data_IF_133665198387
#
_entry.id   IF_133665198387
#
_cell.length_a   1.000
_cell.length_b   1.000
_cell.length_c   1.000
_cell.angle_alpha   90.00
_cell.angle_beta   90.00
_cell.angle_gamma   90.00
#
_symmetry.space_group_name_H-M   'P 1'
#
loop_
_entity.id
_entity.type
_entity.pdbx_description
1 polymer ?
#
# COMPACT_ATOMS: atom_id res chain seq x y z
N UNK A 1 -16.19 13.59 18.37
CA UNK A 1 -16.54 12.85 17.22
C UNK A 1 -16.38 11.09 17.28
N UNK A 2 -16.97 10.34 16.10
CA UNK A 2 -17.09 9.10 16.66
C UNK A 2 -15.74 8.58 15.69
N UNK A 3 -15.58 7.25 16.31
CA UNK A 3 -14.01 6.84 15.86
C UNK A 3 -14.35 4.95 16.16
N UNK A 4 -13.91 4.20 15.35
CA UNK A 4 -14.03 2.55 15.10
C UNK A 4 -12.61 2.19 15.65
N UNK A 5 -12.44 1.70 16.67
CA UNK A 5 -10.72 1.66 17.75
C UNK A 5 -10.80 -0.18 17.99
N UNK A 6 -9.58 -0.27 17.43
CA UNK A 6 -9.14 -1.87 18.41
C UNK A 6 -8.44 -1.41 20.06
N UNK A 7 -9.42 -2.38 20.75
CA UNK A 7 -9.02 -2.12 21.88
C UNK A 7 -8.14 -3.09 22.46
N UNK A 8 -8.22 -4.77 22.00
CA UNK A 8 -8.00 -5.58 22.14
C UNK A 8 -7.63 -6.06 20.40
N UNK A 9 -6.30 -6.73 20.77
CA UNK A 9 -6.20 -7.81 19.24
C UNK A 9 -7.36 -8.85 19.25
N UNK A 10 -7.23 -9.18 17.80
CA UNK A 10 -8.49 -10.20 17.15
C UNK A 10 -10.09 -10.24 17.87
N UNK A 11 -10.10 -8.91 18.23
CA UNK A 11 -11.52 -8.87 18.73
C UNK A 11 -11.87 -7.49 18.00
N UNK A 12 -13.35 -7.76 17.64
CA UNK A 12 -14.12 -6.66 16.99
C UNK A 12 -13.70 -4.95 17.47
N UNK A 13 -13.54 -4.33 16.10
CA UNK A 13 -13.71 -2.98 16.70
C UNK A 13 -14.98 -2.37 17.89
N UNK A 14 -14.66 -1.66 18.29
CA UNK A 14 -15.94 -0.97 19.22
C UNK A 14 -15.85 0.89 18.92
N UNK A 15 -16.95 0.82 18.07
CA UNK A 15 -17.47 2.44 17.84
C UNK A 15 -17.54 3.59 18.90
N UNK A 16 -16.46 4.06 19.50
CA UNK A 16 -16.27 5.15 20.59
C UNK A 16 -16.49 6.73 20.25
N UNK A 17 -16.92 7.37 21.00
CA UNK A 17 -16.76 8.74 21.22
C UNK A 17 -15.51 9.05 21.83
N UNK A 18 -14.75 10.17 20.64
CA UNK A 18 -13.49 10.67 21.25
C UNK A 18 -13.55 12.18 21.06
N UNK A 19 -12.88 12.76 22.16
CA UNK A 19 -12.99 13.85 22.26
C UNK A 19 -12.14 14.60 21.01
N UNK A 20 -12.82 15.95 20.29
CA UNK A 20 -12.32 16.06 19.27
C UNK A 20 -11.24 16.91 19.65
N UNK A 21 -9.81 16.68 18.54
CA UNK A 21 -8.92 17.35 18.84
C UNK A 21 -8.86 18.86 18.51
N UNK A 22 -8.32 19.68 18.99
CA UNK A 22 -7.99 21.18 18.90
C UNK A 22 -6.22 21.68 17.85
N UNK A 23 -6.38 22.07 16.83
CA UNK A 23 -4.61 21.79 16.24
C UNK A 23 -4.36 22.89 16.90
N UNK A 24 -2.65 22.82 16.95
CA UNK A 24 -1.70 24.04 17.37
C UNK A 24 -0.63 23.89 16.96
N UNK A 25 -0.01 24.69 16.41
CA UNK A 25 1.42 25.35 15.79
C UNK A 25 0.90 25.03 14.57
N UNK A 26 1.56 23.91 13.43
CA UNK A 26 1.77 23.63 12.58
C UNK A 26 0.79 22.05 11.98
N UNK A 27 0.10 21.99 13.20
CA UNK A 27 -1.02 21.01 13.02
C UNK A 27 -2.65 21.71 12.15
N UNK A 28 -2.84 20.34 11.65
CA UNK A 28 -4.15 20.62 11.09
C UNK A 28 -5.16 19.29 11.34
N UNK A 29 -6.29 19.83 11.35
CA UNK A 29 -7.41 19.16 11.62
C UNK A 29 -7.96 18.80 10.45
N UNK A 30 -7.95 17.29 9.64
CA UNK A 30 -8.88 16.96 8.59
C UNK A 30 -10.34 16.07 9.15
N UNK A 31 -11.37 16.31 8.45
CA UNK A 31 -12.54 16.08 8.31
C UNK A 31 -12.62 15.03 7.30
N UNK A 32 -12.64 13.61 7.41
CA UNK A 32 -12.12 12.84 6.99
C UNK A 32 -13.54 12.59 5.94
N UNK A 33 -13.30 12.00 4.23
CA UNK A 33 -14.53 11.74 3.12
C UNK A 33 -14.53 10.23 3.13
N UNK A 34 -13.48 9.97 3.09
CA UNK A 34 -12.85 8.59 2.61
C UNK A 34 -11.54 8.07 3.40
N UNK A 35 -11.71 6.53 4.06
CA UNK A 35 -10.87 6.14 4.27
C UNK A 35 -10.75 4.86 4.28
N UNK A 36 -9.16 4.18 2.91
CA UNK A 36 -8.81 3.20 2.34
C UNK A 36 -9.17 1.89 3.27
N UNK A 37 -9.13 0.66 2.86
CA UNK A 37 -8.74 -0.33 3.76
C UNK A 37 -7.89 -1.50 3.32
N UNK A 38 -7.06 -1.46 4.19
CA UNK A 38 -5.52 -2.21 4.15
C UNK A 38 -5.39 -3.48 4.15
N UNK A 39 -4.77 -4.24 3.85
CA UNK A 39 -3.97 -5.29 4.98
C UNK A 39 -3.36 -5.18 6.03
N UNK A 40 -2.56 -4.09 6.31
CA UNK A 40 -2.15 -3.62 7.18
C UNK A 40 -2.90 -3.22 8.53
N UNK A 41 -4.02 -2.68 8.29
CA UNK A 41 -4.89 -2.96 9.24
C UNK A 41 -5.37 -4.19 9.70
N UNK A 42 -5.32 -5.06 9.04
CA UNK A 42 -5.50 -6.51 9.50
C UNK A 42 -4.63 -7.14 10.19
N UNK A 43 -3.49 -6.62 9.58
CA UNK A 43 -2.00 -7.24 10.67
C UNK A 43 -2.20 -6.82 11.62
N UNK A 44 -2.26 -5.46 12.35
CA UNK A 44 -2.26 -4.18 13.73
C UNK A 44 -3.98 -5.16 14.16
N UNK A 45 -4.81 -5.37 13.39
CA UNK A 45 -5.85 -5.69 14.39
C UNK A 45 -5.80 -7.13 14.92
N UNK A 46 -5.01 -8.20 14.10
CA UNK A 46 -4.54 -9.85 14.54
C UNK A 46 -3.25 -9.44 15.22
N UNK A 47 -2.48 -8.75 15.76
CA UNK A 47 -1.52 -8.11 16.31
C UNK A 47 0.07 -8.66 15.83
N UNK A 48 0.09 -9.15 14.79
CA UNK A 48 1.26 -9.02 13.93
C UNK A 48 1.29 -9.77 12.61
N UNK A 49 2.77 -9.71 12.25
CA UNK A 49 2.95 -10.38 11.22
C UNK A 49 3.39 -11.80 10.90
N UNK A 50 3.48 -12.76 10.54
CA UNK A 50 3.38 -14.26 10.29
C UNK A 50 5.55 -14.06 9.80
N UNK A 51 6.95 -14.38 10.66
CA UNK A 51 8.06 -14.76 10.42
C UNK A 51 8.44 -15.88 10.22
N UNK A 52 9.77 -16.47 10.51
CA UNK A 52 10.22 -17.10 10.66
C UNK A 52 9.74 -18.54 11.52
N UNK A 53 8.98 -19.84 10.56
CA UNK A 53 9.16 -20.86 11.23
C UNK A 53 7.72 -20.51 11.75
N UNK A 54 6.60 -19.78 11.41
CA UNK A 54 5.43 -19.37 12.61
C UNK A 54 5.29 -18.74 13.40
N UNK A 55 6.65 -17.87 13.97
CA UNK A 55 6.93 -17.08 14.99
C UNK A 55 5.95 -15.71 14.59
N UNK A 56 5.00 -15.11 15.36
CA UNK A 56 4.38 -13.81 15.26
C UNK A 56 5.21 -12.72 15.80
N UNK A 57 5.86 -11.48 14.63
CA UNK A 57 6.23 -10.38 14.80
C UNK A 57 5.20 -9.46 15.45
N UNK A 58 5.28 -9.24 17.08
CA UNK A 58 3.96 -8.72 17.58
C UNK A 58 4.06 -7.25 17.37
N UNK A 59 2.92 -6.56 17.05
CA UNK A 59 2.77 -5.19 16.32
C UNK A 59 3.10 -4.49 17.97
N UNK A 60 2.89 -4.72 19.11
CA UNK A 60 2.95 -4.29 20.48
C UNK A 60 4.54 -4.37 21.01
N UNK A 61 5.38 -5.21 20.17
CA UNK A 61 6.98 -4.91 20.74
C UNK A 61 7.11 -4.20 19.26
N UNK A 62 6.93 -3.45 18.30
CA UNK A 62 7.06 -2.52 17.23
C UNK A 62 6.91 -1.13 18.24
N UNK A 63 6.41 -0.89 19.26
CA UNK A 63 5.74 0.30 19.34
C UNK A 63 4.17 0.30 19.48
N UNK A 64 3.41 -0.19 19.20
CA UNK A 64 1.73 -0.09 18.19
C UNK A 64 1.45 -0.29 20.22
N UNK A 65 0.22 0.95 20.64
CA UNK A 65 -0.57 0.69 21.49
C UNK A 65 -1.97 0.70 21.72
N UNK A 66 -2.75 -0.09 22.16
CA UNK A 66 -4.50 0.24 22.43
C UNK A 66 -4.65 1.11 23.13
N UNK A 67 -5.92 1.85 23.07
CA UNK A 67 -6.87 1.63 21.87
C UNK A 67 -5.90 2.41 21.04
N UNK A 68 -6.53 1.74 19.77
CA UNK A 68 -5.92 2.41 18.29
C UNK A 68 -6.90 2.66 17.02
N UNK A 69 -7.22 3.67 16.57
CA UNK A 69 -8.18 4.12 15.52
C UNK A 69 -7.18 3.15 14.06
N UNK A 70 -7.64 2.54 13.46
CA UNK A 70 -6.87 2.14 12.02
C UNK A 70 -6.88 2.57 11.00
N UNK A 71 -6.53 2.54 10.00
CA UNK A 71 -6.93 3.22 8.68
C UNK A 71 -5.65 4.42 8.75
N UNK A 72 -5.21 4.35 7.66
CA UNK A 72 -4.02 5.16 7.06
C UNK A 72 -3.94 5.26 5.72
N UNK A 73 -5.48 5.30 4.90
CA UNK A 73 -5.41 5.73 3.63
C UNK A 73 -6.81 6.65 3.32
N UNK A 74 -6.22 7.97 4.17
CA UNK A 74 -6.86 9.32 4.62
C UNK A 74 -7.12 9.85 2.99
N UNK A 75 -8.64 10.53 2.83
CA UNK A 75 -8.69 11.80 2.21
C UNK A 75 -9.88 12.20 2.67
N UNK A 76 -9.92 13.64 2.54
CA UNK A 76 -11.03 14.11 3.42
C UNK A 76 -10.73 15.74 3.01
N UNK A 77 -11.10 16.73 3.93
CA UNK A 77 -11.14 18.65 3.76
C UNK A 77 -10.78 18.78 5.16
N UNK A 78 -9.75 20.22 5.00
CA UNK A 78 -9.34 20.82 6.13
C UNK A 78 -10.66 21.38 6.95
N UNK A 79 -10.34 20.97 8.30
CA UNK A 79 -11.68 21.58 9.02
C UNK A 79 -11.19 22.68 9.83
N UNK A 80 -9.97 22.41 10.57
CA UNK A 80 -9.37 23.64 11.28
C UNK A 80 -8.04 23.29 10.98
N UNK A 81 -7.13 24.84 11.02
CA UNK A 81 -5.88 24.69 11.39
C UNK A 81 -5.08 25.47 12.28
N UNK A 82 -3.95 25.10 12.75
CA UNK A 82 -3.60 25.93 13.85
C UNK A 82 -2.57 26.77 13.40
N UNK A 83 -2.32 27.70 14.42
CA UNK A 83 -1.54 29.33 13.89
C UNK A 83 -0.41 29.29 13.12
N UNK A 84 0.30 28.38 12.90
CA UNK A 84 1.68 28.24 12.14
C UNK A 84 1.09 27.57 10.95
N UNK A 85 0.55 27.47 10.52
CA UNK A 85 -0.03 26.67 9.19
C UNK A 85 -0.69 27.99 8.29
N UNK A 86 -0.09 27.57 6.56
CA UNK A 86 0.09 28.64 5.82
C UNK A 86 -0.11 28.19 4.80
N UNK A 87 0.13 26.71 4.35
CA UNK A 87 -0.04 26.11 3.11
C UNK A 87 -0.91 25.94 2.71
N UNK A 88 -2.43 24.79 4.13
CA UNK A 88 -3.64 24.96 3.99
C UNK A 88 -4.72 26.15 4.13
N UNK A 89 -5.99 25.58 3.86
CA UNK A 89 -6.83 26.57 4.67
C UNK A 89 -8.12 25.59 4.80
N UNK A 90 -8.97 26.08 5.78
CA UNK A 90 -10.27 25.16 5.83
C UNK A 90 -11.20 25.53 4.75
N UNK A 91 -11.58 23.97 4.08
CA UNK A 91 -12.18 23.56 3.06
C UNK A 91 -11.24 23.15 1.98
N UNK A 92 -9.92 23.45 1.89
CA UNK A 92 -9.17 22.62 1.14
C UNK A 92 -9.02 20.84 1.19
N UNK A 93 -9.32 20.28 0.12
CA UNK A 93 -9.30 19.09 -0.14
C UNK A 93 -7.76 18.63 -0.26
N UNK A 94 -7.51 17.42 0.22
CA UNK A 94 -6.39 16.85 0.86
C UNK A 94 -6.34 15.34 1.00
N UNK A 95 -5.28 14.80 0.21
CA UNK A 95 -4.62 13.95 0.93
C UNK A 95 -3.69 13.82 1.95
N UNK A 96 -3.98 12.89 2.94
CA UNK A 96 -2.86 12.51 3.88
C UNK A 96 -1.70 11.46 3.26
N UNK A 97 -0.67 12.09 3.94
CA UNK A 97 0.32 11.15 3.96
C UNK A 97 0.90 10.54 4.96
N UNK A 98 0.61 9.29 5.27
CA UNK A 98 0.62 8.81 6.56
C UNK A 98 1.70 8.31 6.99
N UNK A 99 2.90 7.91 6.72
CA UNK A 99 3.99 7.90 6.81
C UNK A 99 5.04 8.42 7.72
N UNK A 100 4.84 8.88 8.48
CA UNK A 100 5.38 9.63 9.57
C UNK A 100 6.75 9.54 10.49
N UNK A 101 7.86 10.36 9.88
CA UNK A 101 8.86 9.67 10.68
C UNK A 101 8.84 10.78 12.16
N UNK A 102 10.11 10.59 12.77
CA UNK A 102 10.37 11.45 14.28
C UNK A 102 11.16 13.04 13.74
N UNK A 103 10.90 13.08 12.07
CA UNK A 103 12.60 14.55 11.41
C UNK A 103 13.92 14.09 12.21
N UNK A 104 14.26 13.05 13.05
CA UNK A 104 15.54 13.52 13.19
C UNK A 104 16.71 12.28 13.29
N UNK A 105 16.15 11.47 12.56
CA UNK A 105 17.21 10.40 11.76
C UNK A 105 17.41 10.45 10.37
N UNK A 106 18.67 9.40 9.55
CA UNK A 106 19.21 10.06 9.01
C UNK A 106 18.54 10.22 7.64
N UNK A 107 17.02 9.03 7.64
CA UNK A 107 16.02 8.34 6.93
C UNK A 107 15.40 9.71 6.83
N UNK A 108 14.96 10.35 7.77
CA UNK A 108 13.83 11.18 7.96
C UNK A 108 14.96 12.85 7.04
N UNK A 109 16.14 13.19 7.08
CA UNK A 109 16.79 14.00 6.89
C UNK A 109 16.74 14.15 5.35
N UNK A 110 16.97 13.29 4.50
CA UNK A 110 16.87 12.41 3.37
C UNK A 110 15.40 12.73 2.78
N UNK A 111 14.20 12.84 3.42
CA UNK A 111 12.87 12.99 2.71
C UNK A 111 12.05 11.45 3.34
N UNK A 112 13.07 10.47 3.61
CA UNK A 112 12.29 8.82 3.65
C UNK A 112 12.03 8.45 4.63
N UNK A 113 10.88 9.52 5.22
CA UNK A 113 10.35 9.56 6.72
C UNK A 113 9.20 7.95 6.52
N UNK A 114 9.06 7.44 5.84
CA UNK A 114 8.54 6.15 5.78
C UNK A 114 9.33 5.16 6.40
N UNK A 115 10.15 4.73 6.32
CA UNK A 115 11.80 4.14 6.78
C UNK A 115 12.30 4.18 7.86
N UNK A 116 12.24 5.58 8.75
CA UNK A 116 12.38 5.94 9.98
C UNK A 116 12.49 4.81 11.36
N UNK A 117 13.36 4.93 12.04
CA UNK A 117 13.45 4.53 13.05
C UNK A 117 12.61 4.53 14.08
N UNK A 118 11.93 5.61 14.48
CA UNK A 118 10.91 5.84 15.32
C UNK A 118 9.34 5.99 14.62
N UNK A 119 9.22 5.38 14.11
CA UNK A 119 7.83 5.65 12.88
C UNK A 119 6.83 6.09 14.05
N UNK A 120 5.77 7.42 13.36
CA UNK A 120 4.95 7.50 13.81
C UNK A 120 3.46 7.63 13.15
N UNK A 121 3.38 6.74 11.99
CA UNK A 121 2.28 6.51 11.08
C UNK A 121 1.03 6.58 11.44
N UNK A 122 0.40 7.28 10.88
CA UNK A 122 -1.24 7.66 11.59
C UNK A 122 -1.97 6.21 10.74
N UNK A 123 -2.66 5.70 11.83
CA UNK A 123 -3.55 4.61 11.56
C UNK A 123 -3.07 2.97 11.84
N UNK A 124 -1.42 3.21 12.65
CA UNK A 124 -0.69 2.53 12.65
C UNK A 124 -0.21 2.55 13.95
N UNK A 125 0.71 3.69 14.58
CA UNK A 125 1.18 4.22 15.83
C UNK A 125 0.09 5.03 16.17
N UNK A 126 -0.13 6.30 15.70
CA UNK A 126 -1.21 7.05 16.27
C UNK A 126 -3.31 6.88 15.61
N UNK A 127 -4.10 7.64 16.06
CA UNK A 127 -4.69 7.12 15.57
C UNK A 127 -5.21 7.66 14.18
N UNK A 128 -5.78 6.78 13.35
CA UNK A 128 -5.71 6.74 11.78
C UNK A 128 -7.01 7.18 11.55
N UNK A 129 -7.85 6.70 10.11
CA UNK A 129 -8.84 7.44 9.17
C UNK A 129 -10.29 6.80 9.81
N UNK A 130 -10.07 5.52 10.73
CA UNK A 130 -11.29 5.16 11.05
C UNK A 130 -12.62 5.82 12.06
N UNK A 131 -12.58 7.01 11.57
CA UNK A 131 -12.97 8.35 12.38
C UNK A 131 -13.63 9.04 11.45
N UNK A 132 -14.29 10.28 11.88
CA UNK A 132 -14.69 11.44 11.49
C UNK A 132 -13.94 12.47 11.17
N UNK A 133 -12.74 12.63 11.96
CA UNK A 133 -11.93 13.44 11.73
C UNK A 133 -10.37 12.88 12.40
N UNK A 134 -9.18 13.32 11.74
CA UNK A 134 -7.87 13.17 12.27
C UNK A 134 -7.00 14.22 12.08
N UNK A 135 -6.27 14.46 12.93
CA UNK A 135 -5.24 15.66 13.20
C UNK A 135 -4.02 14.92 12.98
N UNK A 136 -3.65 15.70 12.06
CA UNK A 136 -2.41 15.50 10.93
C UNK A 136 -1.45 16.56 12.09
N UNK A 137 -0.22 16.14 12.13
CA UNK A 137 0.97 16.99 13.15
C UNK A 137 1.24 17.89 12.31
N UNK A 138 1.75 17.90 10.78
CA UNK A 138 2.42 19.03 10.17
C UNK A 138 1.71 19.10 8.98
N UNK A 139 1.50 20.23 8.26
CA UNK A 139 0.24 20.41 6.94
C UNK A 139 1.38 20.30 5.69
N UNK A 140 3.09 20.25 6.26
CA UNK A 140 3.42 19.46 5.13
C UNK A 140 3.45 17.93 4.36
N UNK A 141 2.69 17.18 5.28
CA UNK A 141 2.11 15.56 5.13
C UNK A 141 0.39 15.95 4.44
N UNK A 142 0.68 17.07 3.70
CA UNK A 142 -1.10 17.68 3.36
C UNK A 142 -0.93 17.27 1.76
N UNK A 143 -1.23 16.39 0.71
CA UNK A 143 -1.20 16.50 -1.01
C UNK A 143 -2.67 16.92 -0.97
N UNK A 144 -2.86 18.21 -1.69
CA UNK A 144 -3.88 18.74 -2.55
C UNK A 144 -4.72 18.13 -3.61
N UNK A 145 -5.54 17.72 -3.26
CA UNK A 145 -6.53 16.63 -4.53
C UNK A 145 -7.26 17.85 -5.43
N UNK A 146 -7.33 18.65 -4.98
CA UNK A 146 -8.34 19.63 -5.98
C UNK A 146 -9.99 18.80 -6.11
N UNK A 147 -10.47 18.71 -6.81
CA UNK A 147 -12.04 18.12 -7.39
C UNK A 147 -11.81 17.03 -7.59
N UNK A 148 -10.52 16.01 -7.06
CA UNK A 148 -10.78 14.73 -7.21
C UNK A 148 -11.66 14.02 -6.19
N UNK A 149 -12.04 12.83 -6.52
CA UNK A 149 -13.03 12.49 -5.85
C UNK A 149 -12.07 11.60 -4.56
N UNK A 150 -12.54 11.53 -3.38
CA UNK A 150 -11.88 11.54 -2.10
C UNK A 150 -11.88 9.72 -2.06
N UNK A 151 -13.07 8.81 -2.44
CA UNK A 151 -13.14 8.02 -2.20
C UNK A 151 -12.07 7.20 -3.70
N UNK A 152 -11.91 7.70 -4.44
CA UNK A 152 -10.81 7.14 -5.84
C UNK A 152 -9.36 7.34 -4.94
N UNK A 153 -9.15 8.31 -4.38
CA UNK A 153 -7.29 8.85 -3.99
C UNK A 153 -7.50 8.61 -2.90
N UNK A 154 -8.10 8.00 -2.01
CA UNK A 154 -7.51 7.80 -0.58
C UNK A 154 -6.81 6.87 -0.21
N UNK A 155 -7.37 5.67 -0.99
CA UNK A 155 -5.81 4.43 -1.33
C UNK A 155 -4.18 4.64 -1.80
N UNK A 156 -3.98 5.66 -2.16
CA UNK A 156 -2.85 6.28 -2.82
C UNK A 156 -2.24 6.60 -2.27
N UNK A 157 -2.73 6.93 -0.72
CA UNK A 157 -1.52 7.52 0.57
C UNK A 157 -1.04 5.67 1.06
N UNK A 158 -1.26 4.55 0.37
CA UNK A 158 -0.84 3.35 0.54
C UNK A 158 -0.42 2.54 -0.62
N UNK A 159 -1.45 2.15 -1.04
CA UNK A 159 -1.46 0.56 -2.37
C UNK A 159 -1.12 1.55 -3.17
N UNK A 160 -0.78 2.75 -3.84
CA UNK A 160 -0.98 3.41 -4.74
C UNK A 160 0.29 3.92 -4.96
N UNK A 161 0.88 4.28 -3.67
CA UNK A 161 2.40 5.36 -2.81
C UNK A 161 3.41 3.39 -3.29
N UNK A 162 3.03 2.64 -2.20
CA UNK A 162 3.61 1.43 -2.37
C UNK A 162 3.97 0.45 -3.95
N UNK A 163 3.00 0.10 -4.84
CA UNK A 163 3.68 0.40 -6.27
C UNK A 163 3.84 1.16 -6.94
N UNK A 164 4.04 2.72 -6.53
CA UNK A 164 4.46 3.46 -7.43
C UNK A 164 6.09 3.58 -7.11
N UNK A 165 6.14 3.33 -5.68
CA UNK A 165 7.73 3.22 -5.31
C UNK A 165 8.45 1.63 -5.75
N UNK A 166 7.53 0.80 -5.80
CA UNK A 166 8.15 -0.91 -6.28
C UNK A 166 8.11 -0.92 -7.78
N UNK A 167 7.32 -0.13 -8.55
CA UNK A 167 7.37 -0.01 -10.04
C UNK A 167 8.81 1.08 -10.29
N UNK A 168 9.31 1.90 -9.68
CA UNK A 168 10.30 2.82 -9.91
C UNK A 168 12.04 1.65 -9.62
N UNK A 169 11.34 1.03 -8.38
CA UNK A 169 12.70 -0.24 -8.15
C UNK A 169 12.57 -1.33 -9.02
N UNK A 170 11.77 -1.46 -9.70
CA UNK A 170 12.18 -2.64 -10.19
C UNK A 170 12.73 -2.24 -11.49
N UNK A 171 13.07 -0.98 -11.97
CA UNK A 171 13.94 -0.31 -13.04
C UNK A 171 13.92 -1.05 -13.95
N UNK A 172 12.67 -0.87 -15.30
CA UNK A 172 12.73 -1.93 -16.54
C UNK A 172 12.87 -0.89 -17.26
N UNK A 173 12.92 -1.05 -18.67
CA UNK A 173 12.74 -0.62 -19.68
C UNK A 173 11.42 -0.58 -20.69
N UNK A 174 10.84 0.31 -22.06
CA UNK A 174 9.82 -0.50 -22.53
C UNK A 174 10.33 -1.90 -23.48
N UNK A 175 11.22 -2.20 -23.26
CA UNK A 175 11.83 -3.63 -23.99
C UNK A 175 12.18 -4.68 -23.39
N UNK A 176 11.38 -4.03 -22.29
CA UNK A 176 11.84 -5.56 -21.08
C UNK A 176 10.43 -6.22 -20.24
N UNK A 177 10.43 -7.21 -19.81
CA UNK A 177 9.49 -7.77 -19.01
C UNK A 177 9.61 -7.77 -18.07
N UNK A 178 8.42 -6.96 -17.40
CA UNK A 178 8.08 -7.03 -15.92
C UNK A 178 7.12 -7.97 -15.55
N UNK A 179 7.30 -8.87 -14.62
CA UNK A 179 6.07 -9.77 -14.07
C UNK A 179 5.75 -9.04 -12.79
N UNK A 180 4.27 -9.31 -12.58
CA UNK A 180 3.31 -8.81 -11.07
C UNK A 180 2.65 -10.02 -10.22
N UNK A 181 3.43 -10.22 -9.52
CA UNK A 181 2.67 -11.29 -8.32
C UNK A 181 2.12 -10.85 -7.60
N UNK A 182 0.29 -10.78 -7.78
CA UNK A 182 -0.39 -10.85 -6.80
C UNK A 182 -1.44 -9.53 -7.30
N UNK A 183 -2.81 -9.77 -8.13
CA UNK A 183 -3.50 -9.22 -8.60
C UNK A 183 -4.44 -8.43 -7.91
N UNK A 184 -4.08 -7.89 -6.67
CA UNK A 184 -5.14 -7.28 -5.40
C UNK A 184 -5.10 -5.61 -6.25
N UNK A 185 -5.25 -4.86 -4.89
CA UNK A 185 -5.32 -3.03 -5.12
C UNK A 185 -3.95 -2.53 -4.74
N UNK A 186 -2.71 -3.09 -4.53
CA UNK A 186 -1.35 -2.96 -5.20
C UNK A 186 -1.32 -3.57 -6.63
N UNK A 187 -1.05 -4.92 -6.92
CA UNK A 187 -0.80 -5.28 -8.67
C UNK A 187 -1.86 -4.41 -9.65
N UNK A 188 -2.89 -4.63 -9.17
CA UNK A 188 -3.85 -3.81 -10.05
C UNK A 188 -3.29 -2.12 -10.66
N UNK A 189 -2.93 -1.46 -9.04
CA UNK A 189 -2.14 -0.41 -9.07
C UNK A 189 -0.96 -0.06 -10.00
N UNK A 190 -0.23 -1.13 -9.61
CA UNK A 190 1.49 -1.35 -10.30
C UNK A 190 0.75 -1.66 -11.78
N UNK A 191 0.12 -2.08 -12.39
CA UNK A 191 -0.18 -2.61 -13.84
C UNK A 191 -0.32 -0.92 -14.45
N UNK A 192 -1.38 -0.55 -14.03
CA UNK A 192 -1.38 1.37 -14.59
C UNK A 192 0.08 2.19 -14.42
N UNK A 193 0.79 1.93 -13.24
CA UNK A 193 1.64 2.77 -12.82
C UNK A 193 2.59 1.87 -14.07
N UNK A 194 2.92 1.02 -13.98
CA UNK A 194 3.90 0.69 -15.18
C UNK A 194 3.69 0.81 -16.15
N UNK A 195 2.63 0.95 -16.33
CA UNK A 195 2.23 1.41 -18.01
C UNK A 195 2.15 2.67 -18.11
N UNK A 196 2.22 3.77 -17.35
CA UNK A 196 2.27 5.05 -17.13
C UNK A 196 3.75 5.73 -17.47
N UNK A 197 4.18 4.74 -16.55
CA UNK A 197 5.93 5.25 -16.01
C UNK A 197 7.05 4.85 -17.28
N UNK A 198 6.54 3.47 -17.15
CA UNK A 198 7.67 2.47 -18.52
C UNK A 198 7.71 1.94 -19.68
N UNK A 199 5.99 1.66 -19.29
CA UNK A 199 5.80 0.99 -20.88
C UNK A 199 5.92 -0.47 -20.94
N UNK A 200 6.82 -1.50 -19.82
CA UNK A 200 7.24 -2.61 -20.59
C UNK A 200 6.33 -3.52 -20.73
N UNK A 201 6.55 -4.91 -21.35
CA UNK A 201 5.45 -5.91 -21.39
C UNK A 201 5.51 -6.23 -20.22
N UNK A 202 4.03 -6.59 -19.94
CA UNK A 202 3.59 -6.79 -18.47
C UNK A 202 2.86 -8.15 -18.36
N UNK A 203 3.40 -8.81 -17.27
CA UNK A 203 2.62 -10.45 -17.14
C UNK A 203 2.14 -10.32 -15.51
N UNK A 204 0.90 -10.33 -15.80
CA UNK A 204 0.56 -10.49 -14.27
C UNK A 204 0.09 -12.23 -13.67
N UNK A 205 1.04 -12.45 -12.80
CA UNK A 205 0.01 -13.93 -12.13
C UNK A 205 -0.61 -13.71 -10.75
N UNK A 206 -1.57 -13.96 -10.76
CA UNK A 206 -2.49 -14.55 -9.44
C UNK A 206 -3.36 -15.68 -9.61
N UNK A 207 -3.75 -16.12 -8.77
CA UNK A 207 -4.83 -17.42 -8.17
C UNK A 207 -6.26 -17.43 -9.04
N UNK A 208 -6.77 -15.75 -9.26
CA UNK A 208 -8.04 -15.59 -8.91
C UNK A 208 -8.13 -14.98 -10.78
N UNK A 209 -9.12 -16.05 -11.35
CA UNK A 209 -8.82 -15.37 -12.63
C UNK A 209 -10.24 -13.93 -13.36
N UNK A 210 -10.86 -13.79 -12.01
CA UNK A 210 -11.47 -12.44 -11.90
C UNK A 210 -10.79 -11.27 -11.83
N UNK A 211 -9.03 -11.21 -10.98
CA UNK A 211 -8.26 -10.27 -10.34
C UNK A 211 -7.54 -10.31 -11.91
N UNK A 212 -7.60 -11.40 -12.87
CA UNK A 212 -6.24 -11.61 -13.59
C UNK A 212 -7.38 -10.77 -14.79
N UNK A 213 -8.67 -11.22 -15.15
CA UNK A 213 -9.71 -10.50 -16.11
C UNK A 213 -9.33 -8.71 -15.93
N UNK A 214 -9.24 -8.50 -15.04
CA UNK A 214 -9.50 -7.25 -14.33
C UNK A 214 -7.81 -6.36 -14.76
N UNK A 215 -6.57 -7.20 -14.29
CA UNK A 215 -5.30 -7.19 -14.61
C UNK A 215 -5.15 -6.71 -16.11
N UNK A 216 -5.99 -7.61 -16.88
CA UNK A 216 -6.19 -7.57 -18.61
C UNK A 216 -6.09 -6.29 -18.96
N UNK A 217 -7.38 -6.18 -18.41
CA UNK A 217 -8.14 -4.51 -19.04
C UNK A 217 -7.30 -3.22 -18.13
N UNK A 218 -6.69 -3.42 -17.62
CA UNK A 218 -5.89 -2.15 -16.90
C UNK A 218 -4.26 -1.94 -17.76
N UNK A 219 -4.24 -2.65 -18.53
CA UNK A 219 -3.11 -2.62 -19.16
C UNK A 219 -2.15 -3.54 -19.20
N UNK A 220 -2.47 -5.05 -18.55
CA UNK A 220 -1.11 -6.65 -18.52
C UNK A 220 -1.64 -7.41 -19.60
N UNK A 221 -0.28 -7.39 -20.42
CA UNK A 221 -0.11 -8.01 -21.49
C UNK A 221 -0.43 -9.65 -21.79
N UNK A 222 -0.37 -10.27 -20.51
CA UNK A 222 -0.08 -11.71 -20.52
C UNK A 222 -1.00 -11.65 -19.36
N UNK A 223 -1.55 -12.86 -18.52
CA UNK A 223 -2.29 -13.34 -17.31
C UNK A 223 -1.51 -14.48 -17.50
N UNK A 224 -1.20 -14.74 -15.88
CA UNK A 224 -1.09 -16.70 -15.92
C UNK A 224 -1.97 -16.52 -14.34
N UNK A 225 -2.35 -17.61 -14.35
CA UNK A 225 -3.24 -18.26 -12.89
C UNK A 225 -2.39 -19.42 -12.67
N UNK A 226 -1.79 -19.27 -11.83
CA UNK A 226 -0.78 -20.37 -11.06
C UNK A 226 -1.37 -21.39 -10.32
N UNK A 227 -2.78 -21.36 -10.32
CA UNK A 227 -3.18 -23.01 -9.63
C UNK A 227 -3.66 -23.74 -11.15
N UNK A 228 -3.72 -23.20 -11.76
CA UNK A 228 -3.84 -23.79 -13.25
C UNK A 228 -2.78 -24.30 -14.61
N UNK A 229 -1.77 -23.43 -13.91
CA UNK A 229 -0.87 -23.36 -15.26
C UNK A 229 0.78 -23.37 -14.40
N UNK A 230 1.49 -23.69 -14.48
CA UNK A 230 3.00 -23.75 -14.37
C UNK A 230 3.35 -22.61 -14.78
N UNK A 231 3.27 -21.38 -13.53
CA UNK A 231 4.18 -20.07 -13.69
C UNK A 231 5.27 -19.88 -14.07
N UNK A 232 6.18 -20.41 -13.59
CA UNK A 232 7.29 -20.75 -13.86
C UNK A 232 7.74 -20.88 -15.85
N UNK A 233 7.13 -22.19 -16.09
CA UNK A 233 7.10 -22.10 -17.53
C UNK A 233 6.50 -21.16 -18.10
N UNK A 234 4.92 -21.22 -18.01
CA UNK A 234 4.78 -19.61 -18.93
C UNK A 234 5.70 -18.66 -18.64
N UNK A 235 6.14 -18.02 -17.73
CA UNK A 235 6.80 -16.61 -17.82
C UNK A 235 8.12 -17.07 -18.92
N UNK A 236 8.99 -18.10 -18.99
CA UNK A 236 9.36 -18.52 -19.59
C UNK A 236 9.45 -19.08 -21.20
N UNK A 237 8.68 -19.43 -21.06
CA UNK A 237 7.88 -19.16 -22.88
C UNK A 237 7.41 -18.02 -23.48
N UNK A 238 6.67 -16.63 -22.63
CA UNK A 238 6.48 -15.68 -22.56
C UNK A 238 7.96 -15.00 -23.25
N UNK A 239 8.91 -15.25 -22.59
CA UNK A 239 10.33 -14.62 -22.72
C UNK A 239 11.64 -15.21 -23.38
N UNK A 240 10.70 -15.98 -24.19
CA UNK A 240 11.49 -16.77 -25.20
C UNK A 240 12.96 -17.56 -24.33
N UNK A 241 12.48 -18.41 -23.39
CA UNK A 241 13.37 -18.79 -22.43
C UNK A 241 14.13 -18.12 -21.37
N UNK A 242 14.81 -16.50 -21.67
CA UNK A 242 15.07 -15.52 -21.00
C UNK A 242 14.58 -15.63 -19.84
N UNK A 243 13.81 -15.56 -19.23
CA UNK A 243 12.88 -15.38 -18.18
C UNK A 243 12.91 -13.71 -17.49
N UNK A 244 11.90 -12.66 -16.61
CA UNK A 244 11.47 -12.06 -16.58
C UNK A 244 12.64 -10.94 -16.35
N UNK A 245 12.78 -9.48 -16.76
CA UNK A 245 13.87 -8.52 -16.38
C UNK A 245 13.42 -8.04 -14.91
N UNK A 246 12.37 -8.03 -14.40
CA UNK A 246 12.31 -7.81 -13.11
C UNK A 246 10.65 -8.19 -12.29
N UNK A 247 10.14 -8.65 -11.16
CA UNK A 247 9.33 -8.98 -10.48
C UNK A 247 8.81 -8.49 -9.54
N UNK A 248 7.90 -8.04 -9.34
CA UNK A 248 7.36 -7.67 -8.40
C UNK A 248 6.86 -8.48 -7.44
N UNK A 249 6.83 -8.57 -6.32
CA UNK A 249 5.85 -9.89 -5.54
C UNK A 249 4.98 -8.86 -4.40
N UNK A 250 4.11 -7.96 -4.99
CA UNK A 250 2.59 -7.91 -3.89
C UNK A 250 2.35 -8.65 -2.48
N UNK A 251 2.53 -10.04 -2.91
CA UNK A 251 2.46 -11.33 -2.21
C UNK A 251 3.52 -11.55 -1.19
N UNK A 252 4.16 -11.76 -1.10
CA UNK A 252 5.72 -12.22 -0.58
C UNK A 252 5.42 -13.21 0.43
N UNK A 253 5.48 -14.44 0.16
CA UNK A 253 5.42 -15.35 0.51
C UNK A 253 6.50 -16.76 -0.07
N UNK A 254 6.66 -17.83 0.94
CA UNK A 254 7.17 -18.94 0.39
C UNK A 254 6.60 -19.68 -1.34
N UNK A 255 5.47 -19.32 -1.45
CA UNK A 255 4.80 -19.75 -2.75
C UNK A 255 4.70 -18.85 -3.74
N UNK A 256 5.26 -17.69 -3.78
CA UNK A 256 6.00 -16.61 -4.48
C UNK A 256 7.20 -16.19 -4.43
N UNK A 257 7.59 -16.16 -3.62
CA UNK A 257 9.21 -15.85 -3.83
C UNK A 257 10.01 -16.83 -4.26
N UNK A 258 9.72 -18.19 -4.28
CA UNK A 258 10.62 -19.31 -4.31
C UNK A 258 10.61 -19.47 -6.49
N UNK A 259 9.08 -19.48 -6.55
CA UNK A 259 9.10 -19.78 -8.38
C UNK A 259 9.50 -18.09 -8.82
N UNK A 260 9.66 -17.01 -8.15
CA UNK A 260 9.90 -15.51 -8.43
C UNK A 260 11.39 -15.60 -9.17
N UNK A 261 12.13 -16.29 -7.77
CA UNK A 261 13.90 -16.36 -8.39
C UNK A 261 13.84 -17.23 -9.78
N UNK A 262 12.70 -18.14 -9.99
CA UNK A 262 13.40 -19.30 -10.66
C UNK A 262 13.00 -18.79 -12.34
N UNK A 263 12.07 -17.44 -12.24
CA UNK A 263 11.15 -16.86 -13.44
C UNK A 263 12.31 -15.65 -13.80
N UNK A 264 13.27 -15.23 -12.70
CA UNK A 264 14.02 -14.32 -13.05
C UNK A 264 15.29 -14.26 -14.06
N UNK A 265 15.86 -13.45 -15.04
CA UNK A 265 16.66 -13.63 -15.73
C UNK A 265 18.01 -13.33 -15.34
N UNK A 266 19.23 -13.96 -15.46
CA UNK A 266 20.41 -13.32 -15.13
C UNK A 266 20.13 -11.38 -15.28
N UNK A 267 20.91 -10.91 -14.29
CA UNK A 267 20.95 -9.66 -14.05
C UNK A 267 19.32 -9.09 -13.75
N UNK A 268 18.46 -9.99 -13.75
CA UNK A 268 17.05 -9.97 -12.99
C UNK A 268 16.36 -8.98 -11.78
N UNK A 269 15.98 -8.08 -11.46
CA UNK A 269 15.33 -7.57 -9.87
C UNK A 269 14.35 -8.65 -9.27
N UNK A 270 14.48 -8.86 -8.33
CA UNK A 270 13.50 -9.17 -7.26
C UNK A 270 13.11 -8.13 -6.53
N UNK A 271 11.82 -7.74 -6.51
CA UNK A 271 11.37 -6.51 -5.65
C UNK A 271 10.21 -6.81 -4.58
N UNK A 272 10.22 -7.25 -3.28
CA UNK A 272 9.46 -7.98 -2.42
C UNK A 272 8.82 -6.77 -1.39
N UNK A 273 7.57 -6.59 -1.73
CA UNK A 273 6.62 -5.54 -1.27
C UNK A 273 5.56 -6.10 -0.46
N UNK A 274 4.87 -7.42 -0.61
CA UNK A 274 3.93 -7.71 0.36
C UNK A 274 4.46 -8.30 1.47
N UNK A 275 3.45 -8.32 2.35
CA UNK A 275 3.75 -9.02 4.03
C UNK A 275 2.90 -9.91 4.84
N UNK A 276 2.37 -11.09 3.56
CA UNK A 276 1.94 -12.10 3.81
C UNK A 276 2.68 -13.08 4.62
N UNK A 277 4.15 -12.76 4.36
CA UNK A 277 5.21 -13.59 5.95
C UNK A 277 5.69 -15.05 5.21
N UNK A 278 6.08 -15.37 6.07
CA UNK A 278 6.97 -17.15 6.13
C UNK A 278 8.25 -16.78 5.95
N UNK A 279 9.42 -17.56 5.74
CA UNK A 279 10.04 -17.97 5.24
C UNK A 279 11.23 -18.91 3.90
N UNK A 280 12.31 -18.42 2.97
CA UNK A 280 12.70 -19.57 2.17
C UNK A 280 13.76 -19.68 2.47
N UNK A 281 14.40 -20.60 2.07
CA UNK A 281 15.82 -21.27 1.73
C UNK A 281 16.11 -20.73 0.86
N UNK A 282 17.74 -19.86 0.59
CA UNK A 282 18.38 -19.08 -0.35
C UNK A 282 19.60 -19.82 -1.04
N UNK A 283 19.84 -20.65 -1.65
CA UNK A 283 20.67 -20.70 -2.52
C UNK A 283 21.58 -20.07 -2.62
N UNK A 284 22.66 -19.72 -2.08
CA UNK A 284 23.45 -18.35 -2.12
C UNK A 284 24.48 -18.30 -2.94
N UNK A 285 25.06 -19.54 -3.61
CA UNK A 285 25.83 -19.49 -4.96
C UNK A 285 25.19 -18.95 -6.08
N UNK A 286 23.88 -19.27 -6.19
CA UNK A 286 23.05 -18.56 -7.42
C UNK A 286 22.58 -17.49 -7.37
N UNK A 287 23.11 -16.69 -6.39
CA UNK A 287 22.85 -14.99 -6.74
C UNK A 287 24.02 -14.70 -7.54
N UNK A 288 24.93 -14.74 -7.04
CA UNK A 288 26.22 -14.01 -7.68
C UNK A 288 26.10 -14.43 -9.26
N UNK A 289 26.18 -16.10 -9.13
CA UNK A 289 26.16 -16.89 -10.41
C UNK A 289 25.38 -16.18 -11.55
N UNK A 290 23.85 -15.82 -11.14
CA UNK A 290 22.96 -15.21 -12.06
C UNK A 290 23.16 -13.51 -11.71
N UNK A 291 23.95 -12.90 -11.09
CA UNK A 291 24.22 -11.69 -10.82
C UNK A 291 22.53 -10.87 -10.50
N UNK A 292 21.37 -11.77 -9.78
CA UNK A 292 20.41 -11.38 -9.46
C UNK A 292 20.57 -10.29 -8.24
N UNK A 293 19.37 -9.60 -8.25
CA UNK A 293 19.24 -8.62 -7.24
C UNK A 293 18.14 -8.99 -6.29
N UNK A 294 18.20 -9.09 -4.92
CA UNK A 294 16.45 -8.92 -4.14
C UNK A 294 16.34 -7.26 -3.26
N UNK A 295 15.49 -7.04 -3.80
CA UNK A 295 15.15 -5.40 -3.32
C UNK A 295 14.32 -5.81 -1.93
N UNK A 296 13.66 -5.14 -1.39
CA UNK A 296 12.90 -4.88 -0.07
C UNK A 296 12.41 -3.67 -0.55
N UNK A 297 10.75 -3.53 -1.09
CA UNK A 297 10.61 -2.29 -0.94
C UNK A 297 9.23 -1.92 0.53
N UNK A 298 9.16 -0.69 0.46
CA UNK A 298 7.95 -0.22 1.71
C UNK A 298 7.42 1.20 1.59
N UNK A 299 6.51 1.05 1.05
CA UNK A 299 5.53 2.73 0.78
C UNK A 299 6.27 3.43 -0.08
N UNK A 300 6.77 4.59 0.60
CA UNK A 300 7.42 5.43 -0.68
C UNK A 300 7.45 6.79 0.08
N UNK A 301 8.38 7.71 -0.62
CA UNK A 301 8.05 9.31 -0.36
C UNK A 301 6.74 9.92 -0.38
N UNK A 302 6.84 11.05 0.18
CA UNK A 302 5.66 12.44 -0.04
C UNK A 302 6.19 12.74 -1.21
N UNK A 303 7.14 13.27 -1.78
CA UNK A 303 7.00 13.55 -3.18
C UNK A 303 6.81 12.50 -4.02
N UNK A 304 6.55 11.14 -4.01
CA UNK A 304 6.08 10.28 -4.91
C UNK A 304 4.95 10.54 -4.61
N UNK A 305 4.15 10.64 -3.63
CA UNK A 305 2.42 10.43 -3.37
C UNK A 305 2.31 11.52 -4.27
N UNK A 306 2.92 12.92 -4.30
CA UNK A 306 2.41 13.93 -5.06
C UNK A 306 2.64 13.93 -6.31
N UNK A 307 3.54 13.09 -6.53
CA UNK A 307 3.64 12.96 -8.52
C UNK A 307 2.68 11.74 -8.63
N UNK A 308 2.18 10.79 -7.63
CA UNK A 308 0.92 10.06 -8.04
C UNK A 308 -0.17 10.80 -8.31
N UNK A 309 -0.63 11.29 -7.18
CA UNK A 309 -2.06 12.22 -7.74
C UNK A 309 -1.59 13.29 -8.97
N UNK A 310 0.14 13.87 -9.02
CA UNK A 310 -0.24 14.15 -10.82
C UNK A 310 -0.39 12.88 -11.63
N UNK A 311 -0.67 11.22 -11.67
CA UNK A 311 -1.03 10.62 -12.62
C UNK A 311 -2.26 10.81 -12.65
N UNK A 312 -2.89 10.45 -11.82
CA UNK A 312 -4.57 10.39 -11.33
C UNK A 312 -5.10 11.56 -12.33
N UNK A 313 -4.73 12.99 -11.66
CA UNK A 313 -5.36 13.79 -12.55
C UNK A 313 -5.41 14.00 -13.50
N UNK A 314 -3.94 13.63 -14.38
CA UNK A 314 -3.99 13.51 -15.73
C UNK A 314 -4.78 12.14 -16.59
N UNK A 315 -5.18 11.45 -15.57
CA UNK A 315 -5.86 10.08 -15.64
C UNK A 315 -5.79 9.12 -16.07
N UNK A 316 -3.87 9.09 -16.24
CA UNK A 316 -3.15 7.96 -16.16
C UNK A 316 -2.87 6.82 -15.35
N UNK A 317 -3.86 7.32 -14.41
CA UNK A 317 -3.81 6.11 -13.09
C UNK A 317 -5.29 6.14 -12.73
N UNK A 318 -5.97 5.41 -12.37
CA UNK A 318 -7.58 5.64 -11.97
C UNK A 318 -7.34 3.99 -10.71
N UNK A 319 -7.86 3.99 -9.38
CA UNK A 319 -8.00 3.54 -8.43
C UNK A 319 -9.45 2.75 -8.67
N UNK A 320 -8.92 1.41 -8.71
CA UNK A 320 -10.03 0.47 -8.39
C UNK A 320 -10.79 0.32 -7.21
N UNK A 321 -11.83 1.02 -6.78
CA UNK A 321 -12.64 1.10 -5.60
C UNK A 321 -14.25 0.19 -6.02
N UNK A 322 -14.09 -1.21 -5.64
CA UNK A 322 -15.52 -1.79 -5.46
C UNK A 322 -16.42 -1.72 -4.39
N UNK A 323 -16.10 -1.72 -2.97
CA UNK A 323 -16.66 -1.46 -2.12
C UNK A 323 -16.61 0.16 -1.23
N UNK A 324 -17.83 0.48 -0.86
CA UNK A 324 -18.05 1.54 0.15
C UNK A 324 -19.03 0.87 1.29
N UNK A 325 -18.25 1.01 2.46
CA UNK A 325 -18.54 1.14 4.06
C UNK A 325 -18.96 2.57 4.81
N UNK A 326 -20.06 2.16 5.63
CA UNK A 326 -20.13 3.31 6.41
C UNK A 326 -19.02 2.92 7.89
N UNK A 327 -18.63 4.20 8.82
CA UNK A 327 -17.88 3.57 10.05
C UNK A 327 -18.06 2.21 10.89
N UNK A 328 -19.48 2.43 10.82
CA UNK A 328 -20.38 1.46 11.54
C UNK A 328 -20.08 -0.17 11.02
N UNK A 329 -19.58 0.28 9.74
CA UNK A 329 -19.15 -1.39 9.07
C UNK A 329 -17.65 -1.67 8.99
N UNK A 330 -16.81 -1.05 9.25
CA UNK A 330 -15.52 -1.08 9.42
C UNK A 330 -15.06 -2.61 9.73
N UNK A 331 -15.75 -3.41 10.74
CA UNK A 331 -15.39 -4.67 11.05
C UNK A 331 -15.76 -5.60 9.76
N UNK A 332 -17.07 -5.45 9.19
CA UNK A 332 -17.54 -5.96 7.88
C UNK A 332 -16.38 -5.77 7.08
N UNK A 333 -15.89 -4.67 6.76
CA UNK A 333 -14.64 -4.28 5.81
C UNK A 333 -13.65 -5.18 6.01
N UNK A 334 -12.86 -4.77 7.16
CA UNK A 334 -11.77 -5.93 7.00
C UNK A 334 -11.87 -6.95 7.11
N UNK A 335 -13.49 -8.10 7.48
CA UNK A 335 -13.06 -9.05 7.01
C UNK A 335 -13.59 -9.84 5.80
N UNK A 336 -14.13 -8.79 4.73
CA UNK A 336 -14.47 -9.14 3.56
C UNK A 336 -13.14 -9.11 3.21
N UNK A 337 -12.16 -8.26 3.53
CA UNK A 337 -10.79 -8.00 3.03
C UNK A 337 -10.22 -9.30 2.69
N UNK A 338 -9.74 -9.44 4.64
CA UNK A 338 -9.48 -10.84 4.97
C UNK A 338 -9.70 -11.91 4.11
N UNK A 339 -11.21 -11.94 3.93
CA UNK A 339 -12.00 -13.29 2.95
C UNK A 339 -11.46 -13.11 1.79
N UNK A 340 -10.83 -12.40 1.03
CA UNK A 340 -10.45 -12.03 -0.41
C UNK A 340 -11.68 -11.68 -1.85
N UNK A 341 -12.67 -11.04 -0.66
CA UNK A 341 -13.70 -10.55 -0.99
C UNK A 341 -13.61 -9.26 -1.47
N UNK A 342 -12.62 -8.31 -1.89
CA UNK A 342 -12.49 -7.35 -2.08
C UNK A 342 -12.33 -7.37 -3.69
N UNK A 343 -12.08 -6.63 -4.75
CA UNK A 343 -11.56 -6.24 -5.64
C UNK A 343 -10.89 -5.11 -6.05
N UNK A 344 -9.70 -4.70 -5.91
CA UNK A 344 -8.88 -3.57 -5.96
C UNK A 344 -9.13 -3.20 -4.40
N UNK A 345 -9.91 -2.04 -4.19
CA UNK A 345 -9.98 -1.08 -2.61
C UNK A 345 -11.14 -1.20 -2.50
N UNK A 346 -11.76 -1.60 -1.08
CA UNK A 346 -12.65 -1.18 -0.18
C UNK A 346 -12.18 0.43 0.86
N UNK A 347 -13.55 1.18 0.62
CA UNK A 347 -13.31 2.64 1.68
C UNK A 347 -14.53 2.44 2.86
N UNK A 348 -13.81 3.20 3.41
CA UNK A 348 -14.81 3.31 5.01
C UNK A 348 -15.09 4.91 4.57
N UNK A 349 -16.24 5.64 4.37
CA UNK A 349 -16.95 6.75 4.80
C UNK A 349 -17.46 7.17 6.04
N UNK A 350 -16.89 7.75 6.99
CA UNK A 350 -16.73 7.36 8.26
C UNK A 350 -18.27 9.05 8.58
N UNK A 351 -18.75 10.01 7.67
CA UNK A 351 -19.74 10.83 7.78
C UNK A 351 -21.21 10.31 7.18
#
# INVERSE_FOLDING_TARGET
>A
MKASQVIKTKEPLQMRELKTPTPKGKQVLVEIESAGVCHSDIHVWEGGYEGKQGQIMRVEDRGVKFPLTLGHEIAGSVSLVGGDVKGVKKGDRILVYPWLGDGTCSACQIGDEHVCDNPRSLGIFQNGGYAQKVLVPDEKYLVKIGDLDANLVSSLACSGLTSFTAVKNAAVSPKQTLVIIGAGGLGLMGVQIARALLNPTIIVIDIDNKKLGEAKKLGADHTVNSISENAINKVKELTFNQGADSIIDFVNSPKTVDPALNMLRKRGNLVLVGLFGGSIELNLPLLPLRSQTIIGSYTGRLADLADLVGLVKRKAVTPTISKTFKLEGANDALEQLKAGKILGRAVINPN
#
